data_IF_961087139696
#
_entry.id   IF_961087139696
#
_cell.length_a   1.000
_cell.length_b   1.000
_cell.length_c   1.000
_cell.angle_alpha   90.00
_cell.angle_beta   90.00
_cell.angle_gamma   90.00
#
_symmetry.space_group_name_H-M   'P 1'
#
loop_
_entity.id
_entity.type
_entity.pdbx_description
1 polymer ?
#
# COMPACT_ATOMS: atom_id res chain seq x y z
N UNK A 1 17.34 2.01 8.76
CA UNK A 1 16.50 2.33 9.22
C UNK A 1 15.95 3.60 8.61
N UNK A 2 14.65 3.91 8.65
CA UNK A 2 14.79 5.59 7.88
C UNK A 2 13.82 6.31 8.89
N UNK A 3 14.63 7.39 9.22
CA UNK A 3 14.12 7.99 10.51
C UNK A 3 13.44 9.21 9.55
N UNK A 4 12.64 9.86 10.19
CA UNK A 4 11.20 11.37 10.32
C UNK A 4 10.81 11.35 11.38
N UNK A 5 10.11 12.92 11.52
CA UNK A 5 9.75 13.09 12.15
C UNK A 5 8.12 13.44 12.19
N UNK A 6 7.45 13.55 13.57
CA UNK A 6 6.08 13.67 13.20
C UNK A 6 5.62 14.50 12.25
N UNK A 7 4.24 14.23 11.85
CA UNK A 7 3.62 15.01 10.59
C UNK A 7 4.68 15.04 8.90
N UNK A 8 5.65 14.09 9.41
CA UNK A 8 6.59 14.17 8.47
C UNK A 8 6.07 13.28 6.66
N UNK A 9 6.00 13.20 5.71
CA UNK A 9 5.48 12.37 4.53
C UNK A 9 6.73 11.61 4.46
N UNK A 10 6.04 10.12 4.56
CA UNK A 10 6.93 9.52 3.71
C UNK A 10 6.96 8.79 2.19
N UNK A 11 7.88 8.92 1.61
CA UNK A 11 7.64 8.16 0.26
C UNK A 11 8.47 7.54 -0.23
N UNK A 12 7.46 6.35 -0.44
CA UNK A 12 7.52 5.10 -0.61
C UNK A 12 7.74 4.38 -2.17
N UNK A 13 8.85 4.23 -2.90
CA UNK A 13 8.85 3.58 -4.16
C UNK A 13 9.10 1.99 -4.25
N UNK A 14 8.43 1.29 -4.74
CA UNK A 14 8.92 -0.24 -5.20
C UNK A 14 9.14 -0.35 -6.89
N UNK A 15 9.98 -0.84 -6.88
CA UNK A 15 10.33 -1.18 -8.23
C UNK A 15 10.68 -2.56 -8.43
N UNK A 16 9.44 -2.94 -9.89
CA UNK A 16 10.00 -4.39 -10.50
C UNK A 16 11.21 -4.39 -11.46
N UNK A 17 12.07 -4.93 -11.01
CA UNK A 17 13.21 -5.75 -11.98
C UNK A 17 12.84 -6.32 -12.97
N UNK A 18 12.48 -6.39 -14.09
CA UNK A 18 12.37 -7.41 -15.02
C UNK A 18 12.28 -6.96 -16.56
N UNK A 19 12.78 -7.54 -17.75
CA UNK A 19 13.01 -6.70 -18.99
C UNK A 19 12.00 -7.28 -19.99
N UNK A 20 10.94 -7.64 -18.80
CA UNK A 20 9.48 -7.47 -20.01
C UNK A 20 9.25 -5.97 -19.22
N UNK A 21 8.41 -5.38 -20.59
CA UNK A 21 7.27 -3.93 -20.69
C UNK A 21 5.94 -4.42 -20.45
N UNK A 22 5.70 -5.50 -20.68
CA UNK A 22 4.02 -6.02 -21.08
C UNK A 22 4.13 -5.87 -19.11
N UNK A 23 5.08 -5.81 -17.91
CA UNK A 23 4.01 -5.89 -16.60
C UNK A 23 4.41 -5.13 -16.21
N UNK A 24 3.23 -4.43 -15.00
CA UNK A 24 2.83 -3.66 -13.96
C UNK A 24 2.63 -3.98 -12.75
N UNK A 25 3.28 -3.23 -11.89
CA UNK A 25 3.00 -3.56 -10.84
C UNK A 25 1.83 -2.37 -9.85
N UNK A 26 1.32 -3.06 -8.67
CA UNK A 26 0.40 -2.85 -7.93
C UNK A 26 0.65 -2.43 -7.07
N UNK A 27 0.19 -1.78 -5.72
CA UNK A 27 0.15 -1.94 -4.10
C UNK A 27 -1.37 -2.10 -4.08
N UNK A 28 -1.42 -3.55 -3.72
CA UNK A 28 -2.48 -4.21 -2.86
C UNK A 28 -2.96 -4.07 -1.72
N UNK A 29 -2.13 -3.73 -0.64
CA UNK A 29 -1.73 -3.74 0.80
C UNK A 29 -0.45 -3.28 1.55
N UNK A 30 -1.09 -2.05 2.26
CA UNK A 30 0.58 -1.89 3.28
C UNK A 30 -0.22 -1.70 4.51
N UNK A 31 0.58 -1.74 4.73
CA UNK A 31 0.12 -2.13 6.75
C UNK A 31 1.52 -1.54 7.66
N UNK A 32 1.22 -0.44 8.48
CA UNK A 32 1.97 -0.43 9.82
C UNK A 32 2.08 -1.09 10.96
N UNK A 33 3.54 -1.52 11.40
CA UNK A 33 3.01 -2.28 12.76
C UNK A 33 4.20 -1.72 13.85
N UNK A 34 4.33 -1.74 15.47
CA UNK A 34 5.44 -1.41 15.79
C UNK A 34 5.96 -2.96 16.06
N UNK A 35 5.44 -3.83 15.64
CA UNK A 35 5.90 -5.62 16.09
C UNK A 35 5.73 -5.88 14.23
N UNK A 36 7.64 -6.09 13.66
CA UNK A 36 8.07 -6.77 12.81
C UNK A 36 7.47 -7.95 12.53
N UNK A 37 7.35 -7.94 13.92
CA UNK A 37 5.73 -10.21 13.46
C UNK A 37 4.56 -9.98 12.94
N UNK A 38 3.65 -9.33 13.39
CA UNK A 38 2.60 -9.34 14.17
C UNK A 38 2.22 -8.11 13.20
N UNK A 39 1.48 -7.85 12.04
CA UNK A 39 0.66 -6.69 11.45
C UNK A 39 -1.15 -6.93 11.32
N UNK A 40 -1.25 -7.68 12.10
CA UNK A 40 -2.72 -7.85 12.30
C UNK A 40 -3.36 -7.27 13.74
N UNK A 41 -2.74 -7.33 14.63
CA UNK A 41 -3.08 -6.92 16.12
C UNK A 41 -3.26 -5.94 16.48
N UNK A 42 -2.43 -5.04 16.11
CA UNK A 42 -1.66 -3.12 16.10
C UNK A 42 -1.02 -2.53 14.86
N UNK A 43 -2.23 -2.39 14.01
CA UNK A 43 -1.99 -2.41 12.89
C UNK A 43 -2.58 -1.02 12.02
N UNK A 44 -2.04 -0.03 11.67
CA UNK A 44 -2.04 0.86 10.62
C UNK A 44 -2.07 0.78 9.38
N UNK A 45 -3.64 0.70 8.99
CA UNK A 45 -3.58 0.16 7.63
C UNK A 45 -3.69 1.30 6.46
N UNK A 46 -2.37 1.66 5.47
CA UNK A 46 -2.18 2.48 4.79
C UNK A 46 -3.49 2.13 3.87
N UNK A 47 -3.50 1.18 2.79
CA UNK A 47 -3.88 1.08 1.94
C UNK A 47 -4.06 -0.95 1.77
N UNK A 48 -5.56 -0.83 1.76
CA UNK A 48 -5.93 -2.44 2.10
C UNK A 48 -6.97 -3.19 1.10
N UNK A 49 -6.24 -4.36 0.57
CA UNK A 49 -7.08 -4.71 -0.92
C UNK A 49 -7.27 -3.55 -2.29
N UNK A 50 -6.65 -2.50 -2.67
CA UNK A 50 -6.29 -1.47 -3.02
C UNK A 50 -7.16 -0.58 -2.78
N UNK A 51 -7.76 -0.93 -1.19
CA UNK A 51 -8.63 0.52 -0.80
C UNK A 51 -7.82 1.19 0.04
N UNK A 52 -7.89 2.59 -0.44
CA UNK A 52 -6.86 3.90 0.45
C UNK A 52 -7.40 3.97 1.98
N UNK A 53 -6.95 4.12 3.05
CA UNK A 53 -7.87 3.99 4.13
C UNK A 53 -6.64 5.11 5.16
N UNK A 54 -5.29 5.54 4.51
CA UNK A 54 -5.12 6.93 5.34
C UNK A 54 -4.94 8.29 3.95
N UNK A 55 -6.20 8.73 4.29
CA UNK A 55 -6.78 10.14 4.13
C UNK A 55 -5.22 11.24 3.28
N UNK A 56 -4.23 10.63 3.78
CA UNK A 56 -3.10 11.26 3.41
C UNK A 56 -1.79 10.29 2.33
N UNK A 57 -2.70 9.52 2.05
CA UNK A 57 -2.34 8.53 0.89
C UNK A 57 -2.09 8.74 -0.11
N UNK A 58 -1.41 9.37 -1.26
CA UNK A 58 -1.13 9.68 -2.55
C UNK A 58 -0.52 8.97 -3.68
N UNK A 59 -0.80 8.56 -4.79
CA UNK A 59 0.02 7.79 -5.18
C UNK A 59 0.82 8.46 -6.54
N UNK A 60 2.05 8.54 -6.80
CA UNK A 60 2.90 9.72 -7.82
C UNK A 60 2.35 8.44 -9.49
N UNK A 61 2.24 9.08 -10.31
CA UNK A 61 2.28 8.74 -11.41
C UNK A 61 3.64 8.52 -11.85
N UNK A 62 3.22 7.06 -12.63
CA UNK A 62 5.01 6.64 -13.42
C UNK A 62 4.70 6.70 -14.59
N UNK A 63 5.50 6.75 -15.96
CA UNK A 63 5.06 6.42 -17.09
C UNK A 63 5.16 5.04 -17.60
N UNK A 64 6.47 4.68 -16.59
CA UNK A 64 6.38 3.17 -16.74
C UNK A 64 5.59 2.16 -15.68
N UNK A 65 5.12 1.48 -16.23
CA UNK A 65 4.16 0.38 -15.29
C UNK A 65 5.12 -0.53 -14.28
N UNK A 66 6.45 -0.47 -14.08
CA UNK A 66 7.35 -1.43 -13.15
C UNK A 66 7.64 -0.58 -12.02
N UNK A 67 7.02 0.71 -11.58
CA UNK A 67 7.05 1.69 -10.56
C UNK A 67 5.90 1.75 -10.01
N UNK A 68 5.78 1.28 -8.52
CA UNK A 68 4.86 1.77 -7.80
C UNK A 68 5.55 3.12 -7.12
N UNK A 69 4.74 4.16 -6.62
CA UNK A 69 5.24 5.62 -6.17
C UNK A 69 4.03 5.76 -5.45
N UNK A 70 4.38 6.05 -4.08
CA UNK A 70 2.93 6.71 -3.05
C UNK A 70 3.77 7.44 -2.21
N UNK A 71 3.18 8.28 -1.55
CA UNK A 71 3.42 8.73 -0.24
C UNK A 71 2.23 8.87 0.63
N UNK A 72 2.69 8.46 2.00
CA UNK A 72 1.76 8.72 3.06
C UNK A 72 2.32 9.58 4.51
N UNK A 73 1.45 10.04 5.32
CA UNK A 73 2.10 10.77 6.56
C UNK A 73 2.62 10.04 7.59
N UNK A 74 3.47 9.66 8.58
CA UNK A 74 3.52 9.22 9.31
C UNK A 74 2.66 9.63 10.97
N UNK A 75 2.08 10.38 11.11
CA UNK A 75 1.76 10.93 12.17
C UNK A 75 0.62 10.06 13.27
N UNK A 76 0.23 9.06 12.57
CA UNK A 76 -0.84 8.08 13.38
C UNK A 76 -0.62 7.33 14.54
N UNK A 77 0.77 6.45 14.11
CA UNK A 77 1.17 5.52 14.62
C UNK A 77 2.64 6.37 15.47
N UNK A 78 3.72 7.22 14.66
CA UNK A 78 5.01 7.66 15.33
C UNK A 78 4.41 8.47 16.45
N UNK A 79 3.47 8.61 17.13
CA UNK A 79 3.03 9.63 17.80
C UNK A 79 2.75 8.38 18.86
N UNK A 80 2.76 7.61 18.69
CA UNK A 80 2.46 6.38 19.84
C UNK A 80 3.58 5.21 19.98
N UNK A 81 4.23 5.02 18.75
CA UNK A 81 5.30 4.40 18.85
C UNK A 81 7.26 4.95 17.99
N UNK A 82 8.07 4.46 18.43
CA UNK A 82 9.41 5.42 18.17
C UNK A 82 9.97 4.62 17.05
N UNK A 83 9.38 3.32 16.65
CA UNK A 83 9.59 2.27 15.70
C UNK A 83 8.46 1.98 15.11
N UNK A 84 8.68 1.74 13.89
CA UNK A 84 7.62 1.29 13.14
C UNK A 84 7.93 0.70 11.91
N UNK A 85 7.30 -0.99 11.34
CA UNK A 85 7.89 -2.03 10.45
C UNK A 85 6.54 -1.51 9.20
N UNK A 86 7.04 -1.17 8.06
CA UNK A 86 6.02 -1.42 7.07
C UNK A 86 6.22 -1.98 6.19
N UNK A 87 4.99 -3.44 5.77
CA UNK A 87 5.28 -4.56 5.31
C UNK A 87 4.05 -4.32 4.13
N UNK A 88 4.49 -4.32 2.87
CA UNK A 88 3.48 -3.80 1.72
C UNK A 88 3.04 -5.86 0.78
N UNK A 89 2.28 -5.74 0.51
CA UNK A 89 1.79 -6.91 -0.94
C UNK A 89 1.50 -6.28 -2.09
N UNK A 90 2.88 -6.40 -2.51
CA UNK A 90 2.41 -5.53 -4.16
C UNK A 90 1.97 -7.21 -5.28
N UNK A 91 1.35 -5.86 -6.42
CA UNK A 91 0.95 -7.48 -6.93
C UNK A 91 1.59 -7.27 -8.57
N UNK A 92 1.77 -8.07 -9.36
CA UNK A 92 2.76 -7.98 -10.97
C UNK A 92 1.72 -8.58 -11.66
N UNK A 93 0.81 -7.71 -12.80
CA UNK A 93 -0.03 -8.14 -13.78
C UNK A 93 0.59 -7.92 -15.13
N UNK A 94 0.29 -8.42 -15.79
CA UNK A 94 -0.19 -8.50 -17.81
C UNK A 94 -0.42 -6.67 -17.90
N UNK A 95 0.05 -5.88 -18.89
CA UNK A 95 0.03 -4.97 -19.08
C UNK A 95 -1.62 -5.09 -20.02
N UNK A 96 -2.47 -4.11 -19.57
CA UNK A 96 -3.62 -4.41 -20.20
C UNK A 96 -4.43 -5.50 -19.93
N UNK A 97 -4.29 -6.40 -18.87
CA UNK A 97 -5.52 -7.89 -18.65
C UNK A 97 -6.08 -6.63 -17.46
N UNK A 98 -7.19 -6.28 -18.08
CA UNK A 98 -8.24 -5.58 -17.26
C UNK A 98 -8.93 -6.42 -16.44
N UNK A 99 -8.91 -7.98 -16.13
CA UNK A 99 -9.41 -9.00 -15.52
C UNK A 99 -7.93 -9.27 -14.44
N UNK A 100 -7.09 -8.88 -14.49
CA UNK A 100 -6.26 -9.12 -13.28
C UNK A 100 -6.32 -8.09 -12.24
N UNK A 101 -5.56 -8.50 -11.12
CA UNK A 101 -6.02 -7.59 -9.90
C UNK A 101 -5.40 -6.19 -9.72
N UNK A 102 -4.50 -5.93 -10.53
CA UNK A 102 -3.98 -4.73 -10.37
C UNK A 102 -5.27 -3.25 -11.13
N UNK A 103 -5.85 -3.92 -12.41
CA UNK A 103 -7.60 -3.42 -13.01
C UNK A 103 -8.46 -3.02 -12.02
N UNK A 104 -8.59 -3.99 -11.14
CA UNK A 104 -9.49 -4.33 -10.34
C UNK A 104 -9.88 -3.28 -8.94
N UNK A 105 -8.49 -2.66 -8.79
CA UNK A 105 -8.90 -1.53 -8.05
C UNK A 105 -8.88 -1.89 -6.51
N UNK A 106 -9.77 -0.87 -6.25
CA UNK A 106 -9.91 -0.96 -4.31
C UNK A 106 -11.13 -2.09 -4.48
N UNK A 107 -11.43 -3.15 -3.88
CA UNK A 107 -11.88 -4.45 -3.75
C UNK A 107 -13.12 -4.22 -1.96
N UNK A 108 -14.07 -3.51 -2.18
CA UNK A 108 -14.58 -3.44 -0.73
C UNK A 108 -15.00 -4.62 -0.42
N UNK A 109 -15.10 -5.74 0.77
CA UNK A 109 -15.95 -6.41 1.32
C UNK A 109 -17.51 -5.65 1.50
N UNK A 110 -18.53 -6.27 0.36
CA UNK A 110 -19.90 -5.23 0.80
C UNK A 110 -20.43 -6.03 1.78
N UNK A 111 -20.90 -5.52 2.92
CA UNK A 111 -21.20 -5.93 4.05
C UNK A 111 -22.52 -7.00 3.76
N UNK A 112 -22.10 -8.09 3.73
CA UNK A 112 -23.29 -9.21 3.69
C UNK A 112 -24.81 -8.40 4.42
N UNK A 113 -25.31 -8.52 3.74
CA UNK A 113 -26.75 -8.51 4.09
C UNK A 113 -27.36 -9.59 5.08
N UNK A 114 -28.02 -9.08 6.18
CA UNK A 114 -28.44 -10.59 6.73
C UNK A 114 -29.84 -9.50 6.68
N UNK A 115 -30.05 -10.49 5.99
CA UNK A 115 -31.78 -10.09 5.90
C UNK A 115 -32.38 -11.01 7.08
N UNK A 116 -32.85 -10.46 8.11
CA UNK A 116 -33.59 -11.31 9.05
C UNK A 116 -35.09 -11.28 8.55
#
# INVERSE_FOLDING_TARGET
>A
PYYIDLNQNVYVQASLHNSDQNLTIFVDTCVASPDPHDFNSLAYDIIRNGCVRDSSYTTYYSPYGHFARFKFNAFEFISRHALVYLQCELVVCGLGDYSSRCYRGCISRSKRGTSS
#
